data_IF_762525719223
#
_entry.id   IF_762525719223
#
_cell.length_a   1.000
_cell.length_b   1.000
_cell.length_c   1.000
_cell.angle_alpha   90.00
_cell.angle_beta   90.00
_cell.angle_gamma   90.00
#
_symmetry.space_group_name_H-M   'P 1'
#
loop_
_entity.id
_entity.type
_entity.pdbx_description
1 polymer ?
#
# COMPACT_ATOMS: atom_id res chain seq x y z
N UNK A 1 -7.90 -0.02 -11.10
CA UNK A 1 -8.17 1.53 -11.33
C UNK A 1 -6.75 2.10 -10.70
N UNK A 2 -5.65 1.30 -9.78
CA UNK A 2 -3.94 1.96 -9.48
C UNK A 2 -3.83 2.65 -11.02
N UNK A 3 -3.94 1.74 -12.26
CA UNK A 3 -3.23 2.35 -13.62
C UNK A 3 -3.82 4.04 -13.74
N UNK A 4 -4.93 3.97 -13.93
CA UNK A 4 -5.81 5.07 -13.93
C UNK A 4 -4.90 6.57 -12.85
N UNK A 5 -5.10 6.54 -12.08
CA UNK A 5 -4.20 7.13 -10.99
C UNK A 5 -3.00 7.55 -11.04
N UNK A 6 -2.11 6.33 -11.66
CA UNK A 6 -0.94 7.32 -12.40
C UNK A 6 -1.03 7.53 -13.29
N UNK A 7 -1.54 7.61 -14.30
CA UNK A 7 -1.79 8.81 -15.41
C UNK A 7 -2.59 9.86 -15.14
N UNK A 8 -3.11 10.37 -14.25
CA UNK A 8 -3.92 11.05 -14.06
C UNK A 8 -2.99 11.79 -13.64
N UNK A 9 -2.11 11.82 -12.15
CA UNK A 9 -1.20 12.01 -11.56
C UNK A 9 0.32 12.52 -12.91
N UNK A 10 1.00 11.92 -13.29
CA UNK A 10 1.17 12.01 -14.53
C UNK A 10 1.12 12.75 -15.45
N UNK A 11 0.25 13.25 -16.09
CA UNK A 11 -0.79 14.24 -16.82
C UNK A 11 -0.66 15.74 -15.61
N UNK A 12 -0.93 15.41 -14.52
CA UNK A 12 -1.20 16.58 -13.89
C UNK A 12 0.18 17.25 -13.36
N UNK A 13 1.52 16.28 -13.14
CA UNK A 13 2.78 16.85 -12.78
C UNK A 13 3.71 17.19 -13.98
N UNK A 14 3.06 16.85 -15.42
CA UNK A 14 3.66 17.14 -16.28
C UNK A 14 4.91 16.37 -16.70
N UNK A 15 4.43 14.52 -16.11
CA UNK A 15 5.83 13.96 -16.29
C UNK A 15 5.44 12.51 -16.68
N UNK A 16 6.54 11.47 -17.54
CA UNK A 16 5.76 10.23 -17.71
C UNK A 16 5.14 9.36 -17.04
N UNK A 17 4.74 8.74 -17.56
CA UNK A 17 3.90 7.67 -16.28
C UNK A 17 4.74 6.98 -15.43
N UNK A 18 6.48 6.44 -16.74
CA UNK A 18 7.19 6.18 -16.36
C UNK A 18 7.84 6.53 -14.72
N UNK A 19 8.15 7.59 -15.02
CA UNK A 19 8.66 8.14 -13.90
C UNK A 19 7.78 8.60 -13.16
N UNK A 20 6.56 8.59 -13.08
CA UNK A 20 5.50 8.89 -12.19
C UNK A 20 5.66 7.47 -10.61
N UNK A 21 5.75 6.45 -12.01
CA UNK A 21 5.69 4.97 -11.05
C UNK A 21 7.15 4.89 -10.23
N UNK A 22 8.03 5.40 -10.97
CA UNK A 22 9.42 5.34 -10.32
C UNK A 22 9.28 5.74 -8.63
N UNK A 23 9.23 7.45 -8.85
CA UNK A 23 8.25 8.16 -7.90
C UNK A 23 7.96 7.67 -6.75
N UNK A 24 6.63 6.84 -7.27
CA UNK A 24 5.41 6.91 -6.24
C UNK A 24 6.22 5.24 -5.72
N UNK A 25 7.07 4.82 -6.45
CA UNK A 25 7.72 3.34 -5.44
C UNK A 25 8.97 4.07 -4.44
N UNK A 26 9.72 5.16 -5.01
CA UNK A 26 10.96 5.86 -4.34
C UNK A 26 10.05 6.22 -2.78
N UNK A 27 9.24 6.46 -2.67
CA UNK A 27 8.12 7.12 -1.66
C UNK A 27 7.63 6.23 -0.31
N UNK A 28 7.81 4.51 -1.02
CA UNK A 28 7.66 4.08 -0.19
C UNK A 28 8.84 3.42 0.53
N UNK A 29 9.16 3.48 2.26
CA UNK A 29 10.22 2.81 2.14
C UNK A 29 10.46 1.49 2.58
N UNK A 30 9.55 0.49 2.06
CA UNK A 30 9.95 -0.79 1.82
C UNK A 30 10.49 -0.68 0.11
N UNK A 31 10.79 -0.06 -0.48
CA UNK A 31 11.21 0.44 -1.56
C UNK A 31 10.03 -0.77 -3.00
N UNK A 32 8.95 -0.66 -2.71
CA UNK A 32 7.99 -1.42 -3.31
C UNK A 32 6.95 -1.66 -2.70
N UNK A 33 5.68 -1.89 -4.28
CA UNK A 33 4.20 -1.77 -3.59
C UNK A 33 4.17 -3.16 -3.06
N UNK A 34 3.42 -2.92 -1.77
CA UNK A 34 2.74 -4.14 -1.31
C UNK A 34 1.93 -4.80 -1.87
N UNK A 35 2.03 -6.40 -1.59
CA UNK A 35 1.22 -7.12 -2.86
C UNK A 35 0.05 -7.76 -2.22
N UNK A 36 -0.73 -7.83 -2.89
CA UNK A 36 -2.37 -8.30 -2.16
C UNK A 36 -2.04 -9.86 -1.72
N UNK A 37 -1.36 -10.35 -1.73
CA UNK A 37 -0.91 -11.81 -1.00
C UNK A 37 -0.52 -11.10 0.46
N UNK A 38 0.41 -9.96 0.77
CA UNK A 38 0.68 -10.05 2.15
C UNK A 38 -0.46 -9.40 2.56
N UNK A 39 -1.71 -8.36 2.58
CA UNK A 39 -2.78 -8.42 2.86
C UNK A 39 -3.53 -9.61 3.08
N UNK A 40 -3.75 -10.46 2.40
CA UNK A 40 -4.54 -11.75 2.37
C UNK A 40 -4.05 -12.65 3.64
N UNK A 41 -2.14 -12.56 3.73
CA UNK A 41 -2.55 -13.18 4.99
C UNK A 41 -2.57 -12.57 6.15
N UNK A 42 -2.53 -11.15 6.00
CA UNK A 42 -3.16 -10.41 7.27
C UNK A 42 -4.50 -10.47 7.88
N UNK A 43 -5.15 -10.84 6.82
CA UNK A 43 -6.95 -11.41 7.00
C UNK A 43 -6.64 -12.56 7.40
N UNK A 44 -5.99 -13.49 6.83
CA UNK A 44 -6.35 -14.63 7.00
C UNK A 44 -6.05 -15.02 8.93
N UNK A 45 -4.96 -13.90 8.88
CA UNK A 45 -4.68 -14.24 10.45
C UNK A 45 -5.78 -13.59 11.27
N UNK A 46 -6.31 -12.79 11.01
CA UNK A 46 -7.46 -11.43 11.71
C UNK A 46 -8.93 -13.06 11.93
N UNK A 47 -9.03 -13.25 10.85
CA UNK A 47 -9.89 -14.64 10.93
C UNK A 47 -9.75 -15.60 11.84
N UNK A 48 -8.71 -16.08 12.30
CA UNK A 48 -8.32 -17.37 12.78
C UNK A 48 -8.29 -17.33 14.28
N UNK A 49 -8.82 -18.81 14.86
CA UNK A 49 -8.84 -18.86 16.59
C UNK A 49 -7.15 -18.19 16.95
N UNK A 50 -6.27 -18.03 16.45
CA UNK A 50 -5.37 -16.99 16.48
C UNK A 50 -5.37 -15.92 16.96
N UNK A 51 -6.14 -14.94 16.65
CA UNK A 51 -6.51 -13.45 16.52
C UNK A 51 -7.56 -13.18 17.70
N UNK A 52 -8.51 -14.12 18.40
CA UNK A 52 -10.12 -14.33 18.82
C UNK A 52 -10.10 -13.04 19.94
N UNK A 53 -8.81 -12.55 20.71
CA UNK A 53 -9.05 -11.51 21.17
C UNK A 53 -8.97 -9.95 20.66
N UNK A 54 -8.42 -9.52 19.41
CA UNK A 54 -8.06 -9.10 18.59
C UNK A 54 -9.64 -8.13 18.16
N UNK A 55 -9.63 -7.13 18.51
CA UNK A 55 -11.11 -6.20 17.96
C UNK A 55 -10.72 -4.99 18.40
N UNK A 56 -11.84 -4.28 17.18
CA UNK A 56 -11.63 -2.77 17.93
C UNK A 56 -10.53 -2.12 17.10
N UNK A 57 -9.46 -2.22 16.54
CA UNK A 57 -8.46 -1.96 15.80
C UNK A 57 -7.91 -1.72 14.88
N UNK A 58 -7.93 -0.73 13.97
CA UNK A 58 -6.73 -0.48 12.58
C UNK A 58 -5.51 -0.95 12.19
N UNK A 59 -5.31 -2.00 11.16
CA UNK A 59 -3.86 -2.85 11.03
C UNK A 59 -3.55 -1.77 9.43
N UNK A 60 -2.54 -1.07 9.53
CA UNK A 60 -2.28 -0.22 8.46
C UNK A 60 -1.04 -0.87 8.07
N UNK A 61 -1.48 -1.58 6.24
CA UNK A 61 -0.05 -2.25 6.07
C UNK A 61 0.08 -1.58 4.36
N UNK A 62 0.91 -0.69 4.40
CA UNK A 62 1.22 0.36 3.35
C UNK A 62 2.87 0.41 2.91
N UNK A 63 3.74 -0.71 3.13
CA UNK A 63 5.33 -0.57 3.26
C UNK A 63 5.48 0.43 4.11
N UNK A 64 5.21 1.52 4.97
CA UNK A 64 5.62 2.44 5.84
C UNK A 64 5.46 4.04 4.99
N UNK A 65 4.87 3.48 4.13
CA UNK A 65 3.86 5.18 3.50
C UNK A 65 3.42 6.14 4.47
N UNK A 66 3.03 5.81 5.48
CA UNK A 66 2.23 6.74 6.61
C UNK A 66 3.09 6.48 7.55
N UNK A 67 3.80 7.79 8.22
CA UNK A 67 4.45 8.18 9.17
C UNK A 67 3.97 7.50 10.39
N UNK A 68 4.45 6.48 11.36
CA UNK A 68 4.42 6.02 12.52
C UNK A 68 4.01 7.82 13.57
N UNK A 69 2.87 7.21 14.59
CA UNK A 69 2.94 7.86 15.44
C UNK A 69 3.85 7.77 16.51
#
# INVERSE_FOLDING_TARGET
QAERQVEQHALANGISVAEQKAQSIASIPLGRMVEPAEIAAMAALLVSDRAASITGIEIVIDGGQQPGI
#
